data_IF_506412356757
#
_entry.id   IF_506412356757
#
_cell.length_a   1.000
_cell.length_b   1.000
_cell.length_c   1.000
_cell.angle_alpha   90.00
_cell.angle_beta   90.00
_cell.angle_gamma   90.00
#
_symmetry.space_group_name_H-M   'P 1'
#
loop_
_entity.id
_entity.type
_entity.pdbx_description
1 polymer ?
#
# COMPACT_ATOMS: atom_id res chain seq x y z
N UNK A 1 -21.26 17.52 -6.67
CA UNK A 1 -20.68 17.26 -5.96
C UNK A 1 -19.21 17.12 -5.78
N UNK A 2 -18.16 18.09 -4.91
CA UNK A 2 -16.87 18.14 -5.26
C UNK A 2 -16.13 17.28 -4.90
N UNK A 3 -15.27 17.14 -6.06
CA UNK A 3 -14.19 16.08 -5.90
C UNK A 3 -12.89 17.18 -4.53
N UNK A 4 -12.78 16.18 -4.09
CA UNK A 4 -11.40 16.67 -3.11
C UNK A 4 -10.36 17.01 -4.13
N UNK A 5 -9.95 17.93 -4.52
CA UNK A 5 -9.18 18.17 -5.02
C UNK A 5 -7.42 18.09 -4.16
N UNK A 6 -6.57 18.09 -5.25
CA UNK A 6 -5.40 18.34 -4.82
C UNK A 6 -4.83 18.91 -3.16
N UNK A 7 -5.92 20.17 -3.51
CA UNK A 7 -6.01 21.11 -2.06
C UNK A 7 -6.21 20.29 -1.00
N UNK A 8 -7.12 19.27 -1.17
CA UNK A 8 -7.67 18.61 0.07
C UNK A 8 -6.72 17.56 0.50
N UNK A 9 -6.24 16.85 -0.10
CA UNK A 9 -5.01 16.37 -0.02
C UNK A 9 -3.51 17.14 0.73
N UNK A 10 -3.37 18.37 0.18
CA UNK A 10 -2.27 18.91 1.07
C UNK A 10 -3.04 20.17 2.05
N UNK A 11 -4.05 20.20 1.90
CA UNK A 11 -4.67 20.68 3.31
C UNK A 11 -4.71 19.63 4.46
N UNK A 12 -5.24 18.57 3.93
CA UNK A 12 -5.18 16.80 5.19
C UNK A 12 -3.79 16.46 5.34
N UNK A 13 -2.57 17.07 4.55
CA UNK A 13 -1.43 16.62 4.41
C UNK A 13 -0.52 18.34 3.84
N UNK A 14 -0.78 18.73 4.84
CA UNK A 14 0.25 20.33 4.65
C UNK A 14 1.31 19.44 5.13
N UNK A 15 2.19 19.98 3.94
CA UNK A 15 3.61 19.95 3.31
C UNK A 15 4.16 21.21 4.94
N UNK A 16 4.94 20.69 6.00
CA UNK A 16 5.32 21.93 7.12
C UNK A 16 5.92 22.81 6.24
N UNK A 17 4.97 24.40 6.41
CA UNK A 17 5.76 25.61 5.64
C UNK A 17 7.25 25.73 6.35
N UNK A 18 8.25 26.04 5.79
CA UNK A 18 9.22 26.57 6.50
C UNK A 18 9.13 27.14 7.70
N UNK A 19 9.14 26.85 8.79
CA UNK A 19 9.56 27.81 9.96
C UNK A 19 10.52 27.80 10.70
N UNK A 20 11.49 29.01 10.81
CA UNK A 20 13.14 28.58 11.14
C UNK A 20 13.93 27.57 11.93
N UNK A 21 15.06 27.28 10.35
CA UNK A 21 15.56 26.55 11.42
C UNK A 21 16.31 26.09 12.02
N UNK A 22 15.63 25.84 13.13
CA UNK A 22 16.24 25.01 14.59
C UNK A 22 17.20 23.59 13.79
N UNK A 23 18.37 24.00 12.98
CA UNK A 23 19.79 22.88 12.41
C UNK A 23 19.47 21.93 13.64
N UNK A 24 18.51 20.34 13.50
CA UNK A 24 18.89 19.72 14.75
C UNK A 24 20.83 19.09 14.52
N UNK A 25 20.83 19.06 16.10
CA UNK A 25 22.19 18.93 15.97
C UNK A 25 23.09 17.34 15.75
N UNK A 26 21.99 16.63 15.39
CA UNK A 26 22.02 15.45 14.69
C UNK A 26 22.10 15.34 13.42
N UNK A 27 23.13 14.37 13.02
CA UNK A 27 23.65 14.33 11.38
C UNK A 27 22.21 13.90 11.10
N UNK A 28 22.28 14.42 9.82
CA UNK A 28 20.64 13.65 9.11
C UNK A 28 20.75 11.96 8.88
N UNK A 29 19.48 11.51 9.25
CA UNK A 29 19.72 9.69 9.26
C UNK A 29 18.97 9.66 7.35
N UNK A 30 19.57 8.18 6.96
CA UNK A 30 19.57 7.93 5.89
C UNK A 30 18.52 6.58 5.77
N UNK A 31 17.13 7.23 5.18
CA UNK A 31 16.06 6.31 5.16
C UNK A 31 15.45 5.76 3.79
N UNK A 32 15.20 4.72 4.03
CA UNK A 32 15.09 3.57 2.86
C UNK A 32 13.31 3.30 3.21
N UNK A 33 12.43 3.50 2.36
CA UNK A 33 10.81 3.42 2.42
C UNK A 33 10.54 2.13 1.07
N UNK A 34 10.23 0.95 1.83
CA UNK A 34 9.89 -0.74 1.28
C UNK A 34 8.40 -0.35 1.46
N UNK A 35 7.75 -0.49 0.22
CA UNK A 35 6.43 -0.71 0.17
C UNK A 35 5.86 -1.66 -0.77
N UNK A 36 5.17 -2.63 -0.08
CA UNK A 36 3.98 -3.73 -0.47
C UNK A 36 3.34 -3.15 -1.06
N UNK A 37 3.13 -3.66 -2.23
CA UNK A 37 2.14 -2.44 -3.09
C UNK A 37 0.98 -2.97 -3.54
N UNK A 38 0.86 -4.36 -3.27
CA UNK A 38 -0.55 -4.98 -2.96
C UNK A 38 -1.17 -4.61 -1.97
N UNK A 39 -0.41 -5.12 -0.47
CA UNK A 39 -0.99 -3.88 0.66
C UNK A 39 -1.40 -2.58 0.19
N UNK A 40 -0.32 -1.64 0.10
CA UNK A 40 -0.56 -0.18 0.22
C UNK A 40 -2.08 0.16 -0.64
N UNK A 41 -2.00 -0.88 -1.94
CA UNK A 41 -3.15 -0.24 -2.61
C UNK A 41 -4.71 -0.90 -2.64
N UNK A 42 -4.74 -1.67 -2.10
CA UNK A 42 -5.62 -2.59 -0.67
C UNK A 42 -6.47 -1.61 0.12
N UNK A 43 -5.10 -0.98 0.64
CA UNK A 43 -5.60 -0.13 2.44
C UNK A 43 -5.82 1.23 1.36
N UNK A 44 -4.98 1.80 0.52
CA UNK A 44 -5.02 3.14 0.56
C UNK A 44 -6.52 3.02 -0.58
N UNK A 45 -7.43 1.95 -1.46
CA UNK A 45 -8.64 2.08 -1.59
C UNK A 45 -9.73 2.06 -0.45
N UNK A 46 -9.64 1.56 0.58
CA UNK A 46 -10.18 1.11 1.67
C UNK A 46 -10.17 2.37 2.61
N UNK A 47 -9.20 3.23 2.92
CA UNK A 47 -8.74 4.37 3.25
C UNK A 47 -9.75 5.93 2.37
N UNK A 48 -9.77 6.20 1.44
CA UNK A 48 -9.60 7.17 0.36
C UNK A 48 -11.06 6.39 -0.35
N UNK A 49 -12.15 6.54 0.36
CA UNK A 49 -13.54 5.80 -0.60
C UNK A 49 -13.59 6.60 -2.08
N UNK A 50 -12.84 7.03 -2.54
CA UNK A 50 -12.73 8.30 -3.70
C UNK A 50 -11.47 7.62 -4.69
N UNK A 51 -10.58 6.61 -4.18
CA UNK A 51 -9.89 6.07 -4.89
C UNK A 51 -10.10 5.67 -5.79
N UNK A 52 -11.15 4.81 -6.01
CA UNK A 52 -11.80 3.98 -7.00
C UNK A 52 -12.03 4.79 -8.65
N UNK A 53 -12.04 5.93 -8.11
CA UNK A 53 -11.85 7.12 -9.47
C UNK A 53 -10.41 7.66 -9.73
N UNK A 54 -9.73 7.05 -9.20
CA UNK A 54 -8.21 7.65 -8.88
C UNK A 54 -7.41 7.23 -10.47
N UNK A 55 -6.67 7.42 -11.21
CA UNK A 55 -5.55 7.19 -11.92
C UNK A 55 -4.82 6.83 -11.19
N UNK A 56 -3.94 5.76 -12.32
CA UNK A 56 -2.95 4.82 -11.57
C UNK A 56 -1.98 6.11 -11.31
N UNK A 57 -1.99 7.22 -12.40
CA UNK A 57 -0.54 8.34 -11.65
C UNK A 57 -1.07 9.29 -10.74
N UNK A 58 -2.19 9.33 -10.52
CA UNK A 58 -2.94 10.34 -8.93
C UNK A 58 -2.07 9.72 -7.78
N UNK A 59 -2.44 7.61 -7.91
CA UNK A 59 -1.74 7.11 -6.83
C UNK A 59 -0.80 7.31 -6.53
N UNK A 60 0.37 6.69 -7.88
CA UNK A 60 1.55 7.46 -7.89
C UNK A 60 2.19 8.31 -7.14
N UNK A 61 1.74 9.73 -7.58
CA UNK A 61 1.98 10.89 -6.90
C UNK A 61 1.58 10.99 -5.27
N UNK A 62 0.28 10.02 -4.67
CA UNK A 62 0.14 10.53 -3.17
C UNK A 62 1.17 9.40 -2.64
N UNK A 63 0.88 8.06 -2.90
CA UNK A 63 2.48 6.86 -2.43
C UNK A 63 3.71 7.87 -2.50
N UNK A 64 4.27 8.24 -3.69
CA UNK A 64 5.37 9.04 -3.27
C UNK A 64 5.74 10.14 -1.88
N UNK A 65 4.20 11.04 -2.36
CA UNK A 65 3.90 12.26 -1.00
C UNK A 65 4.14 11.31 0.69
N UNK A 66 3.69 10.17 0.30
CA UNK A 66 3.44 9.82 1.88
C UNK A 66 4.79 8.81 1.95
N UNK A 67 5.83 8.44 1.34
CA UNK A 67 6.90 7.87 1.24
C UNK A 67 7.90 9.25 1.90
N UNK A 68 8.03 10.28 1.38
CA UNK A 68 8.26 11.57 1.77
C UNK A 68 8.35 11.66 3.25
N UNK A 69 6.87 11.52 3.51
CA UNK A 69 6.54 11.88 5.10
C UNK A 69 7.45 11.38 5.90
N UNK A 70 7.62 9.97 5.62
CA UNK A 70 8.37 9.31 6.71
C UNK A 70 10.14 9.27 6.61
N UNK A 71 10.28 10.01 5.21
CA UNK A 71 11.60 10.76 5.25
C UNK A 71 11.67 11.62 6.35
N UNK A 72 10.88 12.96 6.28
CA UNK A 72 10.68 13.80 6.93
C UNK A 72 11.90 14.87 5.53
N UNK A 73 11.81 16.68 6.90
CA UNK A 73 12.70 17.55 6.15
C UNK A 73 14.63 17.34 6.94
N UNK A 74 14.15 16.54 7.45
CA UNK A 74 15.54 16.38 7.98
C UNK A 74 16.40 15.54 7.96
N UNK A 75 16.05 14.79 7.18
CA UNK A 75 16.41 13.15 7.20
C UNK A 75 17.04 13.46 5.41
N UNK A 76 17.51 12.37 4.89
CA UNK A 76 18.09 12.19 3.49
C UNK A 76 17.11 10.88 2.75
N UNK A 77 16.48 10.89 2.19
CA UNK A 77 16.06 9.74 0.91
C UNK A 77 16.96 8.91 0.47
N UNK A 78 16.84 7.57 0.91
CA UNK A 78 17.88 6.64 0.32
C UNK A 78 17.07 6.51 -1.28
N UNK A 79 16.44 5.58 -0.84
CA UNK A 79 15.45 5.10 -1.84
C UNK A 79 14.04 4.41 -1.70
N UNK A 80 12.99 4.72 -2.41
CA UNK A 80 11.77 4.58 -1.53
C UNK A 80 11.62 2.84 -3.17
N UNK A 81 11.81 1.13 -2.29
CA UNK A 81 11.27 0.34 -3.45
C UNK A 81 9.85 0.38 -3.14
N UNK A 82 9.50 -0.45 -4.38
CA UNK A 82 7.91 -0.89 -4.64
C UNK A 82 7.88 -1.89 -5.07
N UNK A 83 7.36 -2.64 -4.20
CA UNK A 83 7.16 -4.50 -4.70
C UNK A 83 5.32 -4.30 -5.01
N UNK A 84 5.63 -5.18 -6.44
CA UNK A 84 4.18 -5.58 -6.77
C UNK A 84 4.74 -6.55 -7.83
N UNK A 85 3.49 -7.20 -8.75
CA UNK A 85 3.54 -7.97 -9.83
C UNK A 85 3.51 -7.19 -11.01
N UNK A 86 3.53 -7.71 -12.45
CA UNK A 86 3.31 -6.87 -13.62
C UNK A 86 1.41 -7.27 -13.68
N UNK A 87 0.50 -6.95 -14.01
CA UNK A 87 -0.84 -6.85 -14.07
C UNK A 87 -0.82 -8.08 -14.70
N UNK A 88 -2.48 -8.48 -14.63
CA UNK A 88 -2.90 -10.00 -15.34
C UNK A 88 -3.25 -9.26 -16.99
N UNK A 89 -2.60 -10.09 -17.50
CA UNK A 89 -3.07 -9.69 -19.15
C UNK A 89 -3.61 -11.18 -20.00
N UNK A 90 -4.06 -11.81 -19.89
CA UNK A 90 -4.13 -13.37 -20.04
C UNK A 90 -5.66 -12.83 -20.56
N UNK A 91 -6.31 -13.69 -21.57
CA UNK A 91 -7.46 -13.61 -21.81
C UNK A 91 -8.23 -15.36 -21.71
N UNK A 92 -9.04 -15.15 -20.32
CA UNK A 92 -9.82 -16.50 -20.07
C UNK A 92 -10.89 -16.49 -20.16
N UNK A 93 -11.67 -17.91 -20.13
CA UNK A 93 -13.35 -18.29 -20.06
C UNK A 93 -13.85 -18.26 -19.03
N UNK A 94 -14.77 -16.80 -19.01
CA UNK A 94 -15.46 -17.06 -17.53
C UNK A 94 -16.17 -18.05 -17.36
N UNK A 95 -16.64 -18.96 -16.38
CA UNK A 95 -17.13 -20.03 -16.27
C UNK A 95 -18.22 -20.24 -15.88
N UNK A 96 -18.95 -19.09 -15.85
CA UNK A 96 -20.57 -18.92 -15.93
C UNK A 96 -20.72 -18.48 -17.16
N UNK A 97 -20.51 -17.61 -17.82
CA UNK A 97 -21.17 -16.91 -19.12
C UNK A 97 -20.58 -18.00 -20.02
N UNK A 98 -19.35 -18.37 -20.13
CA UNK A 98 -18.57 -19.20 -20.90
C UNK A 98 -17.89 -17.95 -22.33
N UNK A 99 -17.83 -16.87 -21.88
CA UNK A 99 -16.85 -15.41 -22.60
C UNK A 99 -15.71 -15.47 -22.39
N UNK A 100 -15.09 -15.21 -23.59
CA UNK A 100 -13.68 -14.65 -23.46
C UNK A 100 -14.06 -13.05 -22.10
N UNK A 101 -12.78 -13.66 -21.52
CA UNK A 101 -12.20 -11.69 -20.59
C UNK A 101 -11.13 -11.70 -21.34
N UNK A 102 -10.59 -10.28 -21.47
CA UNK A 102 -9.47 -9.97 -21.80
C UNK A 102 -9.45 -9.26 -20.74
N UNK A 103 -8.07 -9.98 -19.61
CA UNK A 103 -7.90 -9.00 -18.45
C UNK A 103 -6.78 -8.06 -18.83
N UNK A 104 -6.15 -7.73 -19.89
CA UNK A 104 -5.55 -6.28 -20.45
C UNK A 104 -6.46 -4.82 -20.84
N UNK A 105 -8.18 -5.51 -21.26
CA UNK A 105 -8.55 -4.46 -21.95
C UNK A 105 -9.32 -3.91 -19.87
N UNK A 106 -9.13 -4.57 -18.90
CA UNK A 106 -9.94 -4.14 -18.01
C UNK A 106 -9.38 -3.13 -17.08
N UNK A 107 -10.33 -2.18 -16.42
CA UNK A 107 -9.72 -1.05 -16.00
C UNK A 107 -8.23 -1.21 -14.34
N UNK A 108 -8.65 -2.23 -14.00
CA UNK A 108 -7.58 -2.79 -13.05
C UNK A 108 -6.47 -2.73 -13.83
N UNK A 109 -6.22 -3.41 -14.78
CA UNK A 109 -4.80 -3.71 -15.56
C UNK A 109 -3.85 -2.11 -16.17
N UNK A 110 -4.99 -1.18 -16.90
CA UNK A 110 -4.93 0.13 -17.13
C UNK A 110 -4.28 0.92 -15.57
N UNK A 111 -5.14 0.67 -14.88
CA UNK A 111 -5.05 1.74 -13.67
C UNK A 111 -3.36 0.85 -12.65
N UNK A 112 -2.90 -0.23 -13.05
CA UNK A 112 -1.97 -0.32 -12.42
C UNK A 112 -0.81 -0.79 -13.29
N UNK A 113 -1.09 -0.62 -14.69
CA UNK A 113 -0.36 -0.50 -15.49
C UNK A 113 0.61 1.27 -15.68
N UNK A 114 -1.07 2.15 -15.56
CA UNK A 114 -0.81 3.41 -15.16
C UNK A 114 0.78 3.87 -13.74
N UNK A 115 -0.08 2.99 -12.79
CA UNK A 115 0.55 3.07 -11.19
C UNK A 115 2.41 2.77 -11.44
N UNK A 116 2.35 1.73 -11.99
CA UNK A 116 3.91 1.47 -12.41
C UNK A 116 4.69 2.41 -13.34
N UNK A 117 4.10 2.81 -14.43
CA UNK A 117 4.23 3.16 -15.47
C UNK A 117 4.97 4.85 -14.86
N UNK A 118 4.30 5.58 -13.86
CA UNK A 118 4.31 6.55 -13.15
C UNK A 118 5.44 6.57 -11.84
N UNK A 119 5.11 5.39 -11.11
CA UNK A 119 6.46 5.25 -10.18
C UNK A 119 8.11 5.29 -10.80
N UNK A 120 7.59 4.86 -12.11
CA UNK A 120 9.61 4.31 -12.91
C UNK A 120 9.60 6.24 -13.22
N UNK A 121 8.80 6.73 -13.35
CA UNK A 121 9.40 8.33 -13.77
C UNK A 121 9.55 8.85 -12.38
N UNK A 122 9.83 8.43 -11.18
CA UNK A 122 9.82 9.25 -9.91
C UNK A 122 11.78 9.33 -9.64
N UNK A 123 11.80 10.40 -8.67
CA UNK A 123 13.64 10.26 -8.27
C UNK A 123 13.45 9.20 -7.43
N UNK A 124 14.64 8.63 -7.28
CA UNK A 124 15.14 7.05 -6.09
C UNK A 124 13.63 6.51 -5.66
N UNK A 125 12.91 6.10 -6.78
CA UNK A 125 12.02 4.92 -6.80
C UNK A 125 12.55 3.63 -7.37
N UNK A 126 12.75 2.69 -7.02
CA UNK A 126 13.06 1.32 -7.64
C UNK A 126 11.60 0.69 -7.81
N UNK A 127 11.47 0.17 -8.94
CA UNK A 127 10.32 -1.29 -9.13
C UNK A 127 10.89 -2.19 -8.52
N UNK A 128 10.42 -3.53 -7.93
CA UNK A 128 10.90 -4.81 -7.50
C UNK A 128 9.48 -5.96 -8.21
N UNK A 129 9.98 -5.85 -8.99
CA UNK A 129 8.35 -6.25 -9.68
C UNK A 129 8.73 -8.09 -9.38
N UNK A 130 7.66 -8.63 -9.49
CA UNK A 130 7.75 -9.79 -9.17
C UNK A 130 7.00 -10.33 -10.42
N UNK A 131 6.41 -11.75 -10.44
CA UNK A 131 5.73 -13.07 -11.61
C UNK A 131 4.04 -13.39 -10.66
N UNK A 132 3.30 -13.15 -11.37
CA UNK A 132 1.55 -13.69 -11.06
C UNK A 132 2.09 -15.55 -11.57
N UNK A 133 1.87 -15.98 -10.32
CA UNK A 133 1.83 -17.55 -10.39
C UNK A 133 0.12 -17.46 -11.05
N UNK A 134 0.30 -17.83 -12.26
CA UNK A 134 -1.31 -18.27 -12.57
C UNK A 134 -1.94 -19.81 -12.56
N UNK A 135 -3.06 -19.93 -11.60
CA UNK A 135 -3.64 -21.02 -10.90
C UNK A 135 -4.48 -21.78 -12.36
N UNK A 136 -4.79 -21.03 -12.88
CA UNK A 136 -5.91 -21.32 -13.93
C UNK A 136 -7.23 -21.58 -13.91
N UNK A 137 -7.60 -21.13 -12.25
CA UNK A 137 -8.49 -21.66 -11.71
C UNK A 137 -9.12 -20.16 -11.15
N UNK A 138 -10.66 -20.52 -11.00
CA UNK A 138 -11.12 -19.64 -10.89
C UNK A 138 -12.34 -19.41 -9.17
N UNK A 139 -12.07 -18.88 -8.61
CA UNK A 139 -12.61 -18.67 -7.79
C UNK A 139 -13.69 -17.85 -6.97
N UNK A 140 -14.64 -17.72 -6.14
CA UNK A 140 -16.22 -17.85 -5.93
C UNK A 140 -15.34 -16.48 -4.63
N UNK A 141 -16.08 -15.08 -4.70
CA UNK A 141 -15.99 -14.21 -3.86
C UNK A 141 -16.37 -14.71 -2.26
N UNK A 142 -15.72 -14.30 -1.38
CA UNK A 142 -16.22 -15.15 -0.02
C UNK A 142 -17.30 -14.30 0.36
N UNK A 143 -17.87 -13.06 0.19
CA UNK A 143 -19.32 -13.13 0.36
C UNK A 143 -20.56 -14.01 -0.33
N UNK A 144 -19.92 -14.53 -1.30
CA UNK A 144 -21.22 -15.26 -2.58
C UNK A 144 -21.57 -16.88 -2.18
N UNK A 145 -20.22 -17.01 -1.47
CA UNK A 145 -19.75 -18.49 -0.67
C UNK A 145 -20.45 -18.27 0.70
N UNK A 146 -20.50 -17.27 1.28
CA UNK A 146 -21.54 -16.85 2.35
C UNK A 146 -22.81 -17.41 2.40
N UNK A 147 -22.79 -16.61 1.07
CA UNK A 147 -24.20 -16.53 0.91
C UNK A 147 -24.89 -17.93 -0.58
N UNK A 148 -24.01 -18.53 -0.25
CA UNK A 148 -24.67 -19.89 -0.38
C UNK A 148 -24.50 -21.16 0.35
N UNK A 149 -23.60 -20.79 1.05
CA UNK A 149 -23.30 -21.53 2.28
C UNK A 149 -24.62 -21.51 3.46
N UNK A 150 -25.46 -20.55 3.83
CA UNK A 150 -26.15 -19.94 4.77
C UNK A 150 -27.91 -20.08 3.65
N UNK A 151 -27.41 -20.75 2.43
CA UNK A 151 -29.17 -21.01 1.48
C UNK A 151 -29.82 -19.93 1.02
N UNK A 152 -29.25 -18.50 1.13
CA UNK A 152 -29.65 -17.12 0.11
C UNK A 152 -29.88 -17.73 -1.00
N UNK A 153 -28.88 -18.42 -1.51
CA UNK A 153 -28.25 -18.74 -3.19
C UNK A 153 -28.51 -19.76 -3.52
N UNK A 154 -28.09 -20.31 -4.19
CA UNK A 154 -27.98 -21.33 -4.99
C UNK A 154 -27.23 -21.39 -6.25
N UNK A 155 -26.21 -22.55 -6.81
CA UNK A 155 -25.44 -22.50 -7.27
C UNK A 155 -25.80 -21.63 -8.71
N UNK A 156 -26.71 -22.15 -9.17
CA UNK A 156 -27.40 -21.31 -10.36
C UNK A 156 -28.11 -20.11 -10.32
N UNK A 157 -27.76 -19.37 -9.52
CA UNK A 157 -28.17 -17.81 -9.59
C UNK A 157 -26.56 -17.26 -9.46
N UNK A 158 -25.64 -18.03 -9.20
CA UNK A 158 -24.31 -17.12 -9.59
C UNK A 158 -23.62 -16.23 -11.13
N UNK A 159 -23.27 -15.27 -10.86
CA UNK A 159 -23.15 -14.51 -12.11
C UNK A 159 -21.92 -14.43 -12.48
N UNK A 160 -21.74 -14.01 -13.71
CA UNK A 160 -19.97 -13.72 -14.21
C UNK A 160 -19.46 -12.54 -13.11
N UNK A 161 -19.46 -11.94 -12.73
CA UNK A 161 -18.91 -11.16 -11.45
C UNK A 161 -18.86 -11.31 -10.24
N UNK A 162 -19.54 -12.74 -9.99
CA UNK A 162 -19.42 -13.57 -8.78
C UNK A 162 -18.10 -14.55 -8.55
N UNK A 163 -17.36 -14.65 -9.95
CA UNK A 163 -16.18 -15.09 -9.81
C UNK A 163 -14.80 -13.85 -9.83
N UNK A 164 -13.48 -14.93 -9.64
CA UNK A 164 -12.45 -13.57 -9.99
C UNK A 164 -11.55 -14.89 -10.49
N UNK A 165 -10.38 -14.45 -11.08
CA UNK A 165 -9.21 -15.46 -11.07
C UNK A 165 -8.41 -15.69 -9.93
N UNK A 166 -8.28 -16.50 -9.26
CA UNK A 166 -7.20 -16.99 -8.65
C UNK A 166 -5.91 -16.79 -9.42
N UNK A 167 -4.72 -15.16 -8.75
CA UNK A 167 -3.78 -14.66 -8.79
C UNK A 167 -2.92 -14.74 -7.85
N UNK A 168 -1.77 -15.52 -7.50
CA UNK A 168 -0.97 -15.62 -6.53
C UNK A 168 0.20 -14.83 -6.64
N UNK A 169 0.76 -13.60 -5.90
CA UNK A 169 1.72 -13.15 -6.42
C UNK A 169 3.09 -14.02 -5.68
N UNK A 170 4.24 -14.11 -6.52
CA UNK A 170 4.99 -15.16 -6.42
C UNK A 170 6.56 -13.84 -6.20
N UNK A 171 7.27 -14.04 -5.08
CA UNK A 171 8.46 -14.26 -4.91
C UNK A 171 8.36 -12.21 -4.54
N UNK A 172 7.44 -11.75 -3.66
CA UNK A 172 7.40 -10.48 -3.18
C UNK A 172 7.89 -10.45 -2.01
N UNK A 173 7.53 -11.31 -1.21
CA UNK A 173 7.67 -11.00 0.30
C UNK A 173 9.50 -11.17 0.44
N UNK A 174 9.73 -12.46 -0.13
CA UNK A 174 11.37 -12.77 -0.42
C UNK A 174 11.93 -11.54 -1.06
N UNK A 175 11.70 -10.61 -1.99
CA UNK A 175 12.05 -9.85 -2.36
C UNK A 175 12.38 -8.49 -1.13
N UNK A 176 11.29 -7.89 -0.59
CA UNK A 176 11.17 -7.16 0.63
C UNK A 176 12.08 -7.83 1.41
N UNK A 177 12.33 -9.18 2.10
CA UNK A 177 13.11 -9.45 3.19
C UNK A 177 14.55 -9.72 2.54
N UNK A 178 14.91 -9.68 1.52
CA UNK A 178 16.33 -9.78 1.07
C UNK A 178 16.63 -8.33 0.34
N UNK A 179 16.14 -7.18 0.24
CA UNK A 179 16.49 -6.05 0.62
C UNK A 179 16.82 -5.67 1.94
N UNK A 180 15.77 -5.76 2.65
CA UNK A 180 15.58 -5.68 4.16
C UNK A 180 17.37 -5.76 4.64
N UNK A 181 17.47 -7.08 4.48
CA UNK A 181 19.04 -7.91 4.71
C UNK A 181 19.98 -7.20 4.35
N UNK A 182 20.10 -7.03 3.27
CA UNK A 182 20.43 -5.85 2.04
C UNK A 182 21.17 -4.84 2.55
N UNK A 183 19.90 -4.25 3.00
CA UNK A 183 20.23 -2.90 3.22
C UNK A 183 20.55 -2.46 4.67
N UNK A 184 20.45 -3.78 5.31
CA UNK A 184 20.77 -3.57 6.90
C UNK A 184 22.34 -4.15 7.27
N UNK A 185 22.96 -5.36 6.42
CA UNK A 185 23.92 -6.10 6.87
C UNK A 185 25.32 -5.33 5.98
N UNK A 186 25.19 -4.00 4.93
CA UNK A 186 25.68 -3.39 4.10
C UNK A 186 25.86 -2.53 4.53
N UNK A 187 24.97 -1.55 5.48
CA UNK A 187 24.64 -0.64 6.21
C UNK A 187 24.36 0.12 5.36
N UNK A 188 23.54 0.44 4.68
CA UNK A 188 23.42 1.62 3.33
C UNK A 188 22.24 2.49 4.20
N UNK A 189 21.80 2.17 5.21
CA UNK A 189 20.98 3.07 5.58
C UNK A 189 20.78 3.19 6.84
N UNK A 190 20.03 3.80 7.77
CA UNK A 190 19.96 4.06 9.14
C UNK A 190 18.82 3.84 9.81
N UNK A 191 17.62 3.78 8.61
CA UNK A 191 16.36 4.04 9.31
C UNK A 191 15.52 2.62 7.89
N UNK A 192 14.66 2.12 8.13
CA UNK A 192 14.26 1.46 7.02
C UNK A 192 12.49 1.37 7.60
N UNK A 193 11.71 2.16 6.42
CA UNK A 193 9.90 2.18 7.09
C UNK A 193 9.52 0.84 6.04
N UNK A 194 9.02 0.24 6.80
CA UNK A 194 8.12 -0.55 6.10
C UNK A 194 6.73 -0.25 5.77
N UNK A 195 5.94 -0.35 4.61
CA UNK A 195 4.73 -0.12 4.43
C UNK A 195 4.08 -1.65 4.30
N UNK A 196 3.54 -1.97 5.03
CA UNK A 196 2.89 -3.58 5.57
C UNK A 196 1.97 -4.04 6.08
N UNK A 197 1.25 -5.05 6.45
CA UNK A 197 1.00 -5.74 7.55
C UNK A 197 0.87 -6.99 7.87
N UNK A 198 2.53 -7.10 7.10
CA UNK A 198 2.40 -9.37 6.89
C UNK A 198 3.24 -9.23 7.91
N UNK A 199 2.79 -10.27 9.15
CA UNK A 199 3.70 -10.97 9.65
C UNK A 199 5.31 -11.20 9.46
N UNK A 200 4.97 -12.14 7.95
CA UNK A 200 5.63 -12.84 7.38
C UNK A 200 6.93 -11.76 7.47
N UNK A 201 7.06 -10.49 7.61
CA UNK A 201 8.62 -9.62 7.18
C UNK A 201 9.23 -9.69 9.21
N UNK A 202 8.68 -10.35 10.57
CA UNK A 202 8.95 -10.41 11.33
C UNK A 202 10.80 -11.13 11.08
N UNK A 203 10.72 -11.79 10.75
CA UNK A 203 12.13 -12.12 10.35
C UNK A 203 13.29 -11.51 10.19
N UNK A 204 13.01 -11.14 9.27
CA UNK A 204 13.61 -9.65 8.14
C UNK A 204 13.64 -8.54 9.52
N UNK A 205 12.68 -7.82 9.81
CA UNK A 205 12.77 -6.97 11.04
C UNK A 205 13.98 -7.00 11.79
N UNK A 206 13.92 -8.39 13.16
CA UNK A 206 14.42 -8.85 14.13
C UNK A 206 16.14 -8.49 13.34
N UNK A 207 16.32 -9.68 12.07
CA UNK A 207 17.87 -9.19 11.50
C UNK A 207 18.05 -7.35 11.22
N UNK A 208 17.29 -6.82 10.81
CA UNK A 208 17.38 -5.47 10.70
C UNK A 208 17.75 -4.61 11.94
N UNK A 209 17.44 -4.74 13.36
CA UNK A 209 16.98 -4.42 14.31
C UNK A 209 18.56 -4.78 14.72
N UNK A 210 18.92 -5.94 15.10
CA UNK A 210 20.09 -6.27 15.40
C UNK A 210 21.35 -5.63 14.88
N UNK A 211 21.26 -5.87 13.49
CA UNK A 211 22.41 -4.70 12.86
C UNK A 211 22.32 -3.10 13.27
N UNK A 212 21.38 -2.91 13.78
CA UNK A 212 20.99 -1.60 14.38
C UNK A 212 20.30 -0.39 13.46
N UNK A 213 19.55 -0.98 12.76
CA UNK A 213 18.43 0.02 12.14
C UNK A 213 17.53 0.15 12.78
N UNK A 214 16.98 1.48 12.88
CA UNK A 214 15.73 1.93 13.33
C UNK A 214 14.80 1.29 12.33
N UNK A 215 13.94 0.64 12.62
CA UNK A 215 13.05 -0.39 11.78
C UNK A 215 11.46 0.21 12.19
N UNK A 216 10.52 0.82 11.03
CA UNK A 216 9.25 1.77 11.66
C UNK A 216 8.55 0.83 10.30
N UNK A 217 7.41 0.31 10.64
CA UNK A 217 6.25 -0.11 10.34
C UNK A 217 5.21 0.99 10.15
N UNK A 218 4.54 1.53 9.23
CA UNK A 218 3.24 1.74 8.65
C UNK A 218 2.17 0.96 8.12
N UNK A 219 1.46 0.46 9.04
CA UNK A 219 0.11 -0.29 8.56
C UNK A 219 -1.08 0.18 7.83
N UNK A 220 -1.09 1.72 7.68
CA UNK A 220 -1.75 2.31 7.25
C UNK A 220 -3.25 2.37 7.84
N UNK A 221 -3.21 2.39 9.07
CA UNK A 221 -4.21 2.22 9.86
C UNK A 221 -4.92 0.68 10.22
N UNK A 222 -4.74 -0.58 9.44
CA UNK A 222 -4.04 -1.80 9.74
C UNK A 222 -3.81 -2.22 11.23
N UNK A 223 -4.94 -3.29 12.13
CA UNK A 223 -4.21 -3.67 13.38
C UNK A 223 -3.14 -4.16 12.83
N UNK A 224 -2.44 -4.54 13.77
CA UNK A 224 -0.66 -4.68 13.42
C UNK A 224 -1.03 -6.24 14.31
N UNK A 225 -0.36 -7.13 13.77
CA UNK A 225 -0.19 -8.67 14.72
C UNK A 225 0.84 -8.60 15.88
N UNK A 226 0.72 -8.69 17.05
CA UNK A 226 1.39 -8.86 18.32
C UNK A 226 2.85 -9.32 17.84
N UNK A 227 2.73 -10.14 17.23
CA UNK A 227 4.47 -10.61 16.73
C UNK A 227 5.63 -9.50 16.07
N UNK A 228 4.48 -9.34 14.90
CA UNK A 228 5.60 -8.23 14.27
C UNK A 228 5.46 -6.68 15.09
N UNK A 229 4.51 -6.44 16.16
CA UNK A 229 4.83 -4.94 16.78
C UNK A 229 5.44 -5.26 17.73
N UNK A 230 6.28 -6.34 18.41
CA UNK A 230 7.06 -6.72 18.84
C UNK A 230 8.38 -6.66 18.50
N UNK A 231 8.32 -6.75 17.38
CA UNK A 231 9.74 -6.74 16.30
C UNK A 231 9.94 -5.27 15.59
N UNK A 232 9.80 -4.36 15.57
CA UNK A 232 9.82 -2.64 15.42
C UNK A 232 10.23 -2.00 16.49
N UNK A 233 10.84 -1.10 15.89
CA UNK A 233 11.30 0.15 16.67
C UNK A 233 10.31 1.09 16.99
N UNK A 234 9.18 1.38 15.88
CA UNK A 234 8.16 2.20 16.13
C UNK A 234 7.01 2.27 14.79
N UNK A 235 5.78 2.40 15.20
CA UNK A 235 4.97 2.92 14.39
C UNK A 235 4.65 4.00 13.85
N UNK A 236 4.84 4.57 13.02
CA UNK A 236 4.26 5.70 12.04
C UNK A 236 3.33 5.30 11.05
N UNK A 237 2.08 5.61 11.90
CA UNK A 237 0.70 5.46 11.29
C UNK A 237 0.72 7.13 10.39
N UNK A 238 0.23 6.83 8.91
CA UNK A 238 0.41 7.93 8.16
C UNK A 238 -1.14 8.42 8.06
N UNK A 239 -1.95 7.09 8.48
CA UNK A 239 -3.43 7.41 8.51
C UNK A 239 -3.93 7.71 9.49
N UNK A 240 -3.78 7.02 10.50
CA UNK A 240 -4.52 7.00 12.04
C UNK A 240 -4.63 8.80 11.96
N UNK A 241 -3.63 9.91 11.79
CA UNK A 241 -3.98 11.33 11.70
C UNK A 241 -5.03 11.59 10.83
N UNK A 242 -5.58 10.86 10.00
CA UNK A 242 -6.53 11.27 9.02
C UNK A 242 -7.99 10.84 9.53
N UNK A 243 -8.46 9.70 10.22
CA UNK A 243 -9.48 9.69 10.98
C UNK A 243 -9.74 10.56 12.29
N UNK A 244 -8.76 10.44 12.99
CA UNK A 244 -8.96 11.42 13.94
C UNK A 244 -9.68 12.58 13.63
N UNK A 245 -8.40 13.27 12.84
CA UNK A 245 -9.21 14.95 12.63
C UNK A 245 -10.25 14.79 11.73
N UNK A 246 -11.36 13.87 10.71
CA UNK A 246 -12.35 13.38 10.38
C UNK A 246 -13.42 13.18 11.78
N UNK A 247 -12.91 12.83 12.74
CA UNK A 247 -14.30 12.60 13.98
C UNK A 247 -14.24 13.79 14.64
N UNK A 248 -12.88 14.76 14.95
CA UNK A 248 -12.66 15.84 15.55
C UNK A 248 -13.66 16.66 14.29
N UNK A 249 -13.17 16.49 13.00
CA UNK A 249 -14.18 17.68 12.45
C UNK A 249 -15.80 17.49 12.70
N UNK A 250 -16.17 16.37 12.38
CA UNK A 250 -17.79 15.90 12.71
C UNK A 250 -18.05 16.60 14.10
N UNK A 251 -17.26 16.21 15.46
CA UNK A 251 -17.48 17.05 16.47
C UNK A 251 -17.69 18.43 16.82
N UNK A 252 -16.70 19.00 15.74
CA UNK A 252 -16.81 20.34 16.24
C UNK A 252 -17.75 21.23 14.91
N UNK A 253 -18.06 20.25 14.10
CA UNK A 253 -19.30 21.01 13.49
C UNK A 253 -20.62 20.61 13.98
N UNK A 254 -20.64 19.54 14.97
CA UNK A 254 -22.12 19.58 15.45
C UNK A 254 -22.23 20.44 16.88
N UNK A 255 -21.08 21.30 17.50
CA UNK A 255 -21.24 22.05 18.45
C UNK A 255 -21.33 23.33 17.97
N UNK A 256 -21.01 23.91 16.47
CA UNK A 256 -21.77 24.77 16.21
C UNK A 256 -23.20 25.18 15.38
N UNK A 257 -23.78 24.15 15.33
CA UNK A 257 -25.07 23.97 15.15
C UNK A 257 -26.18 23.73 16.32
N UNK A 258 -25.66 23.75 17.26
CA UNK A 258 -26.05 23.97 18.87
C UNK A 258 -25.96 25.35 19.24
#
# INVERSE_FOLDING_TARGET
MDVPTLELFNYLYPMKSNSTQNKSSYPPVKVAVLIDGGFFVKRFNNIFNQSRTMTGEEVAKRLYTIAHRHVGNENTLYRIFYYDCHPFDKKMHNPISKKVVDFKATDEYKFRTELIEALKKKRKVALRLGTLKESKTWGIYPHRVKDLLSGKMEVKDLKPEDVHVELRQKGIDMKIGVDIASLALKRFVDRIVLISGDSDFVPAAKLARREGIDFILDPMGADVEPMLFEHIDGLDNTVKTIRTRKANRSYNKSKKKK
#
